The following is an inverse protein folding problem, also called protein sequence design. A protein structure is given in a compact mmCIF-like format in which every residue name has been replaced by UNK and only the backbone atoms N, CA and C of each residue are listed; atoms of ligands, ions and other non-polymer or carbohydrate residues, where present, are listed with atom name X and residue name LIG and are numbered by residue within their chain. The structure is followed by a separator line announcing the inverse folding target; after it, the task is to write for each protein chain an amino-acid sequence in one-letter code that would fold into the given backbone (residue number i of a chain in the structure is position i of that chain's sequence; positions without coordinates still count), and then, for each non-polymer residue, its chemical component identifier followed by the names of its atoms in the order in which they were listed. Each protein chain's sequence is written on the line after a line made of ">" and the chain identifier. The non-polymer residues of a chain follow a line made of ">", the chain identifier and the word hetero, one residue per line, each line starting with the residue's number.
data_IF_738957599466
#
_entry.id   IF_738957599466
#
_cell.length_a   1.000
_cell.length_b   1.000
_cell.length_c   1.000
_cell.angle_alpha   90.00
_cell.angle_beta   90.00
_cell.angle_gamma   90.00
#
_symmetry.space_group_name_H-M   'P 1'
#
loop_
_entity.id
_entity.type
_entity.pdbx_description
1 polymer ?
#
# COMPACT_ATOMS: atom_id res chain seq x y z
N UNK A 1 -26.51 -8.25 58.24
CA UNK A 1 -26.43 -7.75 57.20
C UNK A 1 -24.96 -7.58 56.46
N UNK A 2 -24.16 -7.80 55.69
CA UNK A 2 -23.50 -7.41 54.53
C UNK A 2 -23.10 -8.37 53.45
N UNK A 3 -23.61 -8.69 52.20
CA UNK A 3 -23.29 -9.41 51.59
C UNK A 3 -21.94 -8.98 50.88
N UNK A 4 -21.44 -10.12 50.46
CA UNK A 4 -20.25 -9.76 48.98
C UNK A 4 -20.60 -11.26 48.21
N UNK A 5 -20.93 -10.43 47.17
CA UNK A 5 -21.44 -11.50 46.10
C UNK A 5 -19.94 -11.36 45.07
N UNK A 6 -19.54 -12.86 45.12
CA UNK A 6 -18.44 -12.72 43.68
C UNK A 6 -19.00 -13.00 42.90
N UNK A 7 -20.04 -12.80 41.70
CA UNK A 7 -20.20 -13.29 40.29
C UNK A 7 -18.83 -13.63 39.36
N UNK A 8 -18.46 -15.28 39.44
CA UNK A 8 -17.93 -15.60 38.45
C UNK A 8 -18.72 -17.03 37.52
N UNK A 9 -19.48 -16.53 36.28
CA UNK A 9 -20.22 -17.23 35.79
C UNK A 9 -18.83 -17.65 34.81
N UNK A 10 -18.36 -18.85 35.62
CA UNK A 10 -17.76 -20.26 34.63
C UNK A 10 -18.65 -21.01 33.86
N UNK A 11 -18.71 -20.43 32.73
CA UNK A 11 -19.39 -21.07 31.67
C UNK A 11 -18.64 -22.29 30.79
N UNK A 12 -18.68 -23.69 31.86
CA UNK A 12 -17.75 -24.41 31.45
C UNK A 12 -18.95 -25.31 30.43
N UNK A 13 -18.60 -24.90 28.88
CA UNK A 13 -18.73 -25.62 28.07
C UNK A 13 -18.61 -27.47 28.24
N UNK A 14 -19.77 -28.52 28.63
CA UNK A 14 -19.95 -29.71 28.96
C UNK A 14 -19.87 -30.45 27.52
N UNK A 15 -18.49 -30.44 27.83
CA UNK A 15 -17.80 -31.36 26.74
C UNK A 15 -17.78 -32.72 27.06
N UNK A 16 -18.87 -33.11 26.35
CA UNK A 16 -18.98 -34.84 26.77
C UNK A 16 -18.25 -35.46 26.30
N UNK A 17 -16.89 -35.58 26.71
CA UNK A 17 -16.22 -36.55 26.23
C UNK A 17 -16.58 -37.91 26.33
N UNK A 18 -16.63 -38.33 24.51
CA UNK A 18 -16.63 -39.72 24.69
C UNK A 18 -15.77 -40.39 25.21
N UNK A 19 -16.01 -41.30 26.48
CA UNK A 19 -15.36 -42.22 26.98
C UNK A 19 -14.75 -43.49 26.12
N UNK A 20 -13.94 -43.76 25.73
CA UNK A 20 -13.19 -44.90 25.71
C UNK A 20 -13.78 -46.00 25.90
N UNK A 21 -14.41 -46.85 25.16
CA UNK A 21 -15.20 -48.40 26.14
C UNK A 21 -14.22 -48.72 26.91
N UNK A 22 -14.46 -49.10 28.12
CA UNK A 22 -13.77 -49.60 28.94
C UNK A 22 -13.61 -51.10 28.71
N UNK A 23 -11.69 -50.73 28.32
CA UNK A 23 -11.59 -52.11 28.16
C UNK A 23 -11.37 -53.35 29.04
N UNK A 24 -12.25 -54.48 28.74
CA UNK A 24 -11.98 -55.10 30.33
C UNK A 24 -12.02 -56.54 29.57
N UNK A 25 -10.68 -57.89 30.46
CA UNK A 25 -10.55 -58.81 30.02
C UNK A 25 -11.11 -59.84 31.05
N UNK A 26 -11.87 -60.56 30.47
CA UNK A 26 -12.16 -62.22 31.54
C UNK A 26 -11.22 -63.04 31.44
N UNK A 27 -11.26 -63.31 32.97
CA UNK A 27 -10.15 -64.15 33.10
C UNK A 27 -10.87 -65.25 33.71
N UNK A 28 -10.65 -66.86 33.56
CA UNK A 28 -10.95 -67.83 34.41
C UNK A 28 -9.89 -68.89 34.54
N UNK A 29 -9.59 -69.43 35.85
CA UNK A 29 -8.63 -70.38 36.11
C UNK A 29 -9.40 -71.56 36.85
N UNK A 30 -8.18 -72.64 36.71
CA UNK A 30 -8.43 -73.52 38.01
C UNK A 30 -6.98 -73.90 38.64
N UNK A 31 -6.84 -73.52 39.57
CA UNK A 31 -6.13 -73.12 41.22
C UNK A 31 -6.10 -75.01 41.59
N UNK A 32 -4.97 -75.46 41.58
CA UNK A 32 -4.41 -76.41 42.07
C UNK A 32 -3.17 -75.85 42.58
N UNK A 33 -3.15 -77.25 43.77
CA UNK A 33 -1.87 -77.39 44.44
C UNK A 33 -0.72 -78.12 43.63
N UNK A 34 0.37 -77.78 44.34
CA UNK A 34 1.95 -78.57 43.56
C UNK A 34 1.75 -80.10 42.86
N UNK A 35 0.42 -80.70 43.97
CA UNK A 35 0.03 -82.47 43.90
C UNK A 35 -0.69 -82.25 42.48
N UNK A 36 -1.54 -81.37 41.88
CA UNK A 36 -2.48 -81.14 40.99
C UNK A 36 -3.44 -81.38 41.91
N UNK A 37 -3.73 -81.00 43.11
CA UNK A 37 -5.36 -81.27 43.92
C UNK A 37 -6.16 -79.83 43.74
N UNK A 38 -7.14 -79.94 43.27
CA UNK A 38 -7.43 -78.19 43.46
C UNK A 38 -7.52 -78.13 44.92
N UNK A 39 -6.87 -76.34 44.93
CA UNK A 39 -7.07 -75.86 46.12
C UNK A 39 -8.74 -75.80 46.43
N UNK A 40 -8.83 -76.11 48.00
CA UNK A 40 -9.55 -76.18 49.00
C UNK A 40 -10.77 -74.65 48.92
N UNK A 41 -12.40 -75.03 48.47
CA UNK A 41 -13.37 -74.39 48.41
C UNK A 41 -13.16 -72.92 49.55
N UNK A 42 -13.52 -71.91 49.38
CA UNK A 42 -13.06 -70.67 50.07
C UNK A 42 -12.85 -69.23 49.45
N UNK A 43 -12.73 -68.51 50.22
CA UNK A 43 -11.84 -66.84 49.46
C UNK A 43 -10.42 -66.94 48.82
N UNK A 44 -9.80 -66.71 48.47
CA UNK A 44 -8.46 -66.35 48.06
C UNK A 44 -7.91 -65.04 47.73
N UNK A 45 -7.22 -64.37 47.85
CA UNK A 45 -6.89 -62.84 47.37
C UNK A 45 -5.89 -63.57 46.34
N UNK A 46 -5.82 -62.91 44.95
CA UNK A 46 -4.94 -63.36 43.70
C UNK A 46 -4.85 -62.09 43.01
N UNK A 47 -3.12 -61.62 43.34
CA UNK A 47 -2.91 -60.86 41.88
C UNK A 47 -2.86 -60.79 41.18
N UNK A 48 -3.18 -60.10 39.81
CA UNK A 48 -2.61 -60.30 38.31
C UNK A 48 -1.88 -59.22 37.68
N UNK A 49 -0.97 -59.29 37.13
CA UNK A 49 0.00 -58.30 36.57
C UNK A 49 0.06 -58.54 34.95
N UNK A 50 0.34 -58.06 34.37
CA UNK A 50 0.85 -58.33 32.92
C UNK A 50 1.97 -57.82 32.51
N UNK A 51 3.19 -58.89 32.12
CA UNK A 51 4.30 -58.24 31.39
C UNK A 51 4.70 -58.76 30.23
N UNK A 52 5.59 -58.04 29.33
CA UNK A 52 5.94 -57.75 27.82
C UNK A 52 7.05 -59.22 27.60
N UNK A 53 6.81 -60.05 28.78
CA UNK A 53 8.28 -61.16 29.01
C UNK A 53 7.62 -62.31 29.78
N UNK A 54 8.06 -63.41 29.59
CA UNK A 54 7.75 -64.76 30.30
C UNK A 54 8.54 -64.80 31.82
N UNK A 55 9.63 -64.15 32.06
CA UNK A 55 10.42 -64.27 33.34
C UNK A 55 10.79 -63.29 33.62
N UNK A 56 11.82 -62.50 32.66
CA UNK A 56 12.11 -61.05 32.98
C UNK A 56 11.73 -59.73 33.25
N UNK A 57 10.75 -59.84 32.29
CA UNK A 57 9.91 -58.21 31.41
C UNK A 57 9.55 -57.44 32.58
N UNK A 58 9.50 -55.89 31.98
CA UNK A 58 8.65 -54.85 32.48
C UNK A 58 7.19 -55.18 32.38
N UNK A 59 6.86 -54.39 33.33
CA UNK A 59 5.35 -54.54 34.16
C UNK A 59 4.69 -53.82 33.05
N UNK A 60 3.72 -54.52 32.15
CA UNK A 60 3.38 -53.39 31.58
C UNK A 60 1.56 -52.77 31.65
N UNK A 61 1.45 -53.69 32.76
CA UNK A 61 -0.02 -53.43 33.88
C UNK A 61 0.77 -54.06 34.80
N UNK A 62 0.57 -52.61 35.90
CA UNK A 62 1.42 -52.71 37.50
C UNK A 62 -0.22 -53.75 38.41
N UNK A 63 -1.40 -54.02 37.64
CA UNK A 63 -1.80 -55.12 37.53
C UNK A 63 -2.90 -54.73 39.03
N UNK A 64 -3.76 -55.69 39.67
CA UNK A 64 -5.27 -55.42 40.61
C UNK A 64 -5.25 -56.57 41.03
N UNK A 65 -5.25 -56.26 42.27
CA UNK A 65 -5.62 -57.55 43.38
C UNK A 65 -7.34 -58.03 43.77
N UNK A 66 -7.72 -59.12 43.22
CA UNK A 66 -9.01 -59.31 43.68
C UNK A 66 -9.48 -60.65 44.80
N UNK A 67 -10.51 -60.35 45.61
CA UNK A 67 -10.60 -61.74 46.61
C UNK A 67 -11.42 -62.62 45.78
N UNK A 68 -10.78 -63.43 45.19
CA UNK A 68 -11.76 -64.27 44.76
C UNK A 68 -12.82 -65.35 45.68
N UNK A 69 -13.72 -66.00 44.96
CA UNK A 69 -14.37 -66.94 45.36
C UNK A 69 -13.73 -68.49 44.62
N UNK A 70 -13.21 -69.24 45.13
CA UNK A 70 -12.69 -70.51 44.95
C UNK A 70 -13.89 -71.77 45.32
N UNK A 71 -14.52 -71.90 44.14
CA UNK A 71 -15.45 -73.57 44.09
C UNK A 71 -14.32 -74.60 43.34
N UNK A 72 -14.15 -75.81 43.88
CA UNK A 72 -13.49 -77.29 42.97
C UNK A 72 -12.38 -76.68 42.58
N UNK A 73 -11.70 -75.81 43.30
CA UNK A 73 -10.79 -75.16 42.34
C UNK A 73 -10.96 -74.12 41.46
N UNK A 74 -11.98 -73.92 41.10
CA UNK A 74 -12.27 -72.78 40.11
C UNK A 74 -12.70 -71.72 40.51
N UNK A 75 -12.07 -70.68 39.79
CA UNK A 75 -12.13 -68.76 39.59
C UNK A 75 -12.55 -68.44 38.75
N UNK A 76 -13.08 -67.33 38.69
CA UNK A 76 -13.57 -66.23 37.38
C UNK A 76 -13.55 -64.62 37.95
N UNK A 77 -12.86 -64.19 37.14
CA UNK A 77 -13.68 -62.81 37.04
C UNK A 77 -12.98 -62.06 36.05
N UNK A 78 -13.26 -61.00 35.88
CA UNK A 78 -13.10 -59.26 34.65
C UNK A 78 -11.71 -58.86 35.40
N UNK A 79 -10.78 -58.11 34.70
CA UNK A 79 -9.84 -57.87 34.90
C UNK A 79 -9.61 -55.87 34.49
N UNK A 80 -9.62 -55.15 34.78
CA UNK A 80 -9.92 -54.04 34.68
C UNK A 80 -10.75 -53.30 35.11
N UNK A 81 -11.10 -54.12 35.95
CA UNK A 81 -12.69 -53.47 36.47
C UNK A 81 -11.90 -52.49 38.07
N UNK A 82 -10.81 -52.60 38.80
CA UNK A 82 -10.18 -51.72 39.48
C UNK A 82 -9.22 -51.05 39.05
N UNK A 83 -8.34 -51.07 38.09
CA UNK A 83 -7.24 -50.50 37.30
C UNK A 83 -7.30 -50.57 36.06
N UNK A 84 -7.90 -49.49 35.39
CA UNK A 84 -8.12 -49.93 34.04
C UNK A 84 -6.73 -50.01 33.40
N UNK A 85 -6.95 -50.37 31.72
CA UNK A 85 -5.58 -50.67 31.15
C UNK A 85 -5.41 -48.85 30.84
N UNK A 86 -3.69 -48.97 30.90
CA UNK A 86 -3.17 -47.70 30.61
C UNK A 86 -3.69 -47.59 29.09
N UNK A 87 -4.38 -46.51 28.73
CA UNK A 87 -4.70 -45.96 27.27
C UNK A 87 -3.88 -45.17 26.54
N UNK A 88 -2.92 -44.09 27.79
CA UNK A 88 -2.05 -43.30 27.01
C UNK A 88 -0.64 -43.35 27.03
N UNK A 89 0.53 -43.24 26.09
CA UNK A 89 1.95 -43.19 26.10
C UNK A 89 2.08 -42.27 27.52
N UNK A 90 2.27 -43.13 28.79
CA UNK A 90 3.20 -41.99 29.62
C UNK A 90 4.43 -43.43 30.00
N UNK A 91 5.40 -42.54 30.22
CA UNK A 91 6.16 -43.46 30.07
C UNK A 91 7.03 -44.69 29.13
N UNK A 92 6.28 -44.87 28.25
CA UNK A 92 6.93 -45.80 26.86
C UNK A 92 5.83 -47.31 27.47
N UNK A 93 4.96 -47.35 28.06
CA UNK A 93 4.06 -48.41 28.78
C UNK A 93 3.20 -48.24 28.17
N UNK A 94 2.36 -48.90 27.65
CA UNK A 94 1.11 -49.33 27.02
C UNK A 94 0.51 -50.78 26.76
N UNK A 95 -0.08 -51.26 27.10
CA UNK A 95 -0.96 -52.29 26.76
C UNK A 95 -1.42 -53.25 25.59
N UNK A 96 -0.65 -53.52 25.05
CA UNK A 96 -1.11 -53.55 23.42
C UNK A 96 -1.51 -55.29 23.62
N UNK A 97 -2.60 -55.64 23.32
CA UNK A 97 -3.11 -57.26 23.03
C UNK A 97 -2.99 -57.49 21.61
N UNK A 98 -1.90 -56.76 20.31
CA UNK A 98 -1.77 -56.91 19.79
C UNK A 98 -0.22 -58.02 20.00
N UNK A 99 0.32 -57.90 20.75
CA UNK A 99 1.81 -58.24 21.22
C UNK A 99 1.62 -59.34 22.13
N UNK A 100 2.65 -60.21 22.24
CA UNK A 100 2.19 -61.45 23.02
C UNK A 100 2.04 -60.65 24.39
N UNK A 101 1.68 -61.02 25.29
CA UNK A 101 1.82 -60.65 26.83
C UNK A 101 1.54 -61.90 27.78
N UNK A 102 1.96 -61.48 28.73
CA UNK A 102 2.12 -63.18 29.68
C UNK A 102 1.58 -62.18 30.90
N UNK A 103 0.70 -62.93 31.40
CA UNK A 103 -0.14 -62.79 32.37
C UNK A 103 0.29 -63.42 33.90
N UNK A 104 0.99 -62.64 34.66
CA UNK A 104 1.38 -63.50 36.13
C UNK A 104 0.23 -63.25 37.17
N UNK A 105 0.33 -64.41 37.47
CA UNK A 105 -0.77 -64.82 38.60
C UNK A 105 0.01 -65.20 40.22
N UNK A 106 -0.30 -64.11 40.97
CA UNK A 106 0.02 -64.65 42.05
C UNK A 106 -0.95 -64.64 43.33
N UNK A 107 -1.34 -65.81 43.76
CA UNK A 107 -2.13 -66.39 45.14
C UNK A 107 -1.76 -66.34 46.32
N UNK A 108 -2.38 -65.97 47.44
CA UNK A 108 -2.33 -65.80 48.60
C UNK A 108 -1.84 -67.30 49.20
N UNK A 109 -0.86 -67.86 49.48
CA UNK A 109 -1.10 -69.08 49.33
C UNK A 109 -0.51 -69.57 51.08
N UNK A 110 -0.19 -68.58 52.25
CA UNK A 110 0.16 -68.26 53.21
C UNK A 110 -0.82 -67.98 54.17
N UNK A 111 -2.44 -67.63 53.64
CA UNK A 111 -3.72 -67.47 54.11
C UNK A 111 -3.75 -65.92 55.17
N UNK A 112 -2.54 -65.06 54.63
CA UNK A 112 -2.15 -63.59 55.61
C UNK A 112 -3.29 -62.85 54.84
N UNK A 113 -3.91 -62.73 53.87
CA UNK A 113 -4.97 -61.83 53.30
C UNK A 113 -4.33 -60.83 52.47
N UNK A 114 -3.13 -60.93 52.62
CA UNK A 114 -2.17 -59.95 51.80
C UNK A 114 -1.03 -60.74 50.62
N UNK A 115 -1.14 -60.44 49.48
CA UNK A 115 0.13 -60.38 48.36
C UNK A 115 1.39 -60.10 49.20
N UNK A 116 1.89 -61.00 49.15
CA UNK A 116 3.74 -60.31 49.92
C UNK A 116 4.68 -61.21 49.00
N UNK A 117 5.84 -60.88 49.47
CA UNK A 117 7.68 -61.80 48.76
C UNK A 117 7.10 -63.54 49.40
N UNK A 118 6.09 -63.69 50.45
CA UNK A 118 6.13 -64.81 51.01
C UNK A 118 5.19 -65.56 49.80
N UNK A 119 4.68 -64.95 48.47
CA UNK A 119 3.54 -65.87 47.75
C UNK A 119 4.35 -66.11 46.63
N UNK A 120 4.58 -66.79 45.82
CA UNK A 120 5.79 -66.97 44.95
C UNK A 120 4.47 -66.70 43.68
N UNK A 121 5.01 -66.35 42.21
CA UNK A 121 4.58 -66.17 41.63
C UNK A 121 4.02 -66.90 40.79
N UNK A 122 2.78 -67.33 40.23
CA UNK A 122 2.50 -68.69 39.26
C UNK A 122 3.68 -68.69 38.10
N UNK A 123 5.01 -69.64 38.06
CA UNK A 123 5.74 -69.80 36.94
C UNK A 123 5.59 -70.93 36.01
N UNK A 124 5.72 -71.15 34.94
CA UNK A 124 5.64 -69.87 33.85
C UNK A 124 4.54 -68.72 33.42
N UNK A 125 4.47 -68.02 33.22
CA UNK A 125 3.52 -66.75 33.04
C UNK A 125 2.97 -66.79 31.90
N UNK A 126 1.50 -67.32 32.23
CA UNK A 126 0.29 -67.70 31.58
C UNK A 126 0.15 -66.35 30.11
N UNK A 127 0.37 -66.94 28.93
CA UNK A 127 0.85 -66.20 27.88
C UNK A 127 -1.06 -65.66 27.45
N UNK A 128 -1.14 -64.48 27.08
CA UNK A 128 -2.27 -63.33 26.80
C UNK A 128 -1.66 -64.05 24.79
N UNK A 129 -2.22 -64.58 24.01
CA UNK A 129 -1.92 -64.30 22.63
C UNK A 129 -2.85 -63.25 22.10
N UNK A 130 -1.57 -62.58 21.17
CA UNK A 130 -2.46 -61.55 20.55
C UNK A 130 -3.71 -61.40 19.88
N UNK A 131 -4.81 -61.50 19.87
CA UNK A 131 -5.82 -61.57 18.79
C UNK A 131 -5.51 -60.29 17.67
N UNK A 132 -5.18 -61.27 16.76
CA UNK A 132 -5.18 -61.27 15.26
C UNK A 132 -6.11 -59.59 14.67
N UNK A 133 -6.85 -59.73 15.07
CA UNK A 133 -8.03 -58.29 14.71
C UNK A 133 -7.80 -57.30 15.92
N UNK A 134 -7.28 -57.53 17.15
CA UNK A 134 -7.40 -56.06 17.46
C UNK A 134 -6.59 -54.71 17.23
N UNK A 135 -5.29 -55.07 16.31
CA UNK A 135 -4.88 -54.41 15.77
C UNK A 135 -5.83 -53.29 14.43
N UNK A 136 -6.59 -54.01 13.94
CA UNK A 136 -7.59 -53.69 13.09
C UNK A 136 -8.78 -52.77 13.48
N UNK A 137 -9.06 -53.35 14.56
CA UNK A 137 -10.07 -52.21 15.46
C UNK A 137 -9.41 -50.94 15.61
N UNK A 138 -8.12 -50.86 16.13
CA UNK A 138 -7.49 -49.86 16.63
C UNK A 138 -7.35 -48.80 15.66
N UNK A 139 -7.09 -49.40 14.22
CA UNK A 139 -6.89 -48.56 12.83
C UNK A 139 -8.18 -47.80 12.78
N UNK A 140 -9.36 -48.67 13.13
CA UNK A 140 -10.83 -48.22 12.71
C UNK A 140 -11.10 -46.54 12.67
N UNK A 141 -10.37 -45.82 14.16
CA UNK A 141 -10.67 -44.85 14.62
C UNK A 141 -9.76 -43.61 13.70
N UNK A 142 -8.85 -43.97 12.78
CA UNK A 142 -8.03 -43.51 11.95
C UNK A 142 -8.04 -43.27 10.32
N UNK A 143 -8.37 -42.18 9.28
CA UNK A 143 -7.95 -43.00 8.07
C UNK A 143 -6.48 -42.59 7.68
N UNK A 144 -6.30 -43.72 7.18
CA UNK A 144 -5.05 -44.14 7.11
C UNK A 144 -3.87 -44.02 7.91
N UNK A 145 -4.07 -43.63 9.21
CA UNK A 145 -3.35 -43.50 10.44
C UNK A 145 -3.21 -42.05 10.81
N UNK A 146 -4.43 -41.25 10.45
CA UNK A 146 -4.62 -39.86 10.52
C UNK A 146 -5.57 -40.16 11.98
N UNK A 147 -5.44 -39.65 13.07
CA UNK A 147 -6.32 -39.04 13.82
C UNK A 147 -7.11 -37.90 13.31
N UNK A 148 -8.17 -37.93 13.04
CA UNK A 148 -9.02 -36.56 12.51
C UNK A 148 -9.95 -36.48 14.00
N UNK A 149 -10.29 -36.95 14.76
CA UNK A 149 -11.02 -36.90 16.09
C UNK A 149 -10.52 -36.09 16.93
N UNK A 150 -9.69 -35.41 16.97
CA UNK A 150 -8.69 -34.78 17.90
C UNK A 150 -8.61 -33.49 17.46
N UNK A 151 -8.54 -32.95 16.56
CA UNK A 151 -7.51 -31.39 16.54
C UNK A 151 -8.85 -30.36 15.23
N UNK A 152 -9.76 -31.41 14.73
CA UNK A 152 -11.08 -30.35 14.03
C UNK A 152 -10.52 -29.84 12.56
N UNK A 153 -9.02 -30.38 12.47
CA UNK A 153 -7.86 -29.87 11.09
C UNK A 153 -7.55 -30.80 10.90
N UNK A 154 -7.51 -31.08 9.39
CA UNK A 154 -6.87 -31.54 8.64
C UNK A 154 -4.99 -31.55 9.26
N UNK A 155 -3.65 -31.94 9.72
CA UNK A 155 -2.54 -31.81 9.51
C UNK A 155 -1.98 -31.74 8.07
N UNK A 156 -1.14 -30.67 7.68
CA UNK A 156 -0.91 -29.81 6.29
C UNK A 156 -0.36 -31.04 5.77
N UNK A 157 0.54 -31.80 6.23
CA UNK A 157 1.22 -33.48 5.64
C UNK A 157 -0.27 -34.41 5.37
N UNK A 158 -1.60 -34.48 5.35
CA UNK A 158 -2.72 -35.15 5.67
C UNK A 158 -3.35 -34.77 4.33
N UNK A 159 -2.60 -33.91 3.23
CA UNK A 159 -2.77 -32.94 2.27
C UNK A 159 -1.57 -32.73 0.83
N UNK A 160 -1.89 -33.99 0.32
CA UNK A 160 -0.94 -33.85 -0.62
C UNK A 160 -0.67 -32.68 -1.56
N UNK A 161 0.39 -31.96 -1.90
CA UNK A 161 0.42 -30.78 -3.44
C UNK A 161 -0.57 -31.45 -4.49
N UNK A 162 -1.64 -30.25 -4.35
CA UNK A 162 -2.20 -30.14 -5.92
C UNK A 162 -3.88 -30.99 -4.66
N UNK A 163 -3.60 -32.02 -4.42
CA UNK A 163 -4.74 -32.91 -3.38
C UNK A 163 -6.18 -32.36 -3.28
N UNK A 164 -6.57 -30.79 -3.60
CA UNK A 164 -7.46 -30.59 -3.70
C UNK A 164 -7.78 -29.78 -4.62
N UNK A 165 -8.50 -31.18 -5.53
CA UNK A 165 -8.97 -30.47 -7.16
C UNK A 165 -9.94 -29.14 -6.96
N UNK A 166 -10.15 -28.55 -8.17
CA UNK A 166 -11.23 -26.98 -8.58
C UNK A 166 -12.46 -27.36 -8.02
N UNK A 167 -12.89 -28.46 -8.40
CA UNK A 167 -14.25 -29.39 -8.17
C UNK A 167 -14.58 -29.70 -6.66
N UNK A 168 -13.96 -29.54 -5.38
CA UNK A 168 -13.63 -30.24 -4.02
C UNK A 168 -13.97 -28.79 -3.73
N UNK A 169 -13.83 -27.36 -4.50
CA UNK A 169 -13.88 -26.08 -3.64
C UNK A 169 -15.25 -25.70 -4.34
N UNK A 170 -16.31 -25.20 -3.42
CA UNK A 170 -17.36 -24.50 -3.45
C UNK A 170 -17.33 -22.95 -4.27
N UNK A 171 -18.08 -22.92 -5.15
CA UNK A 171 -18.24 -21.56 -5.59
C UNK A 171 -18.44 -20.48 -4.21
N UNK A 172 -17.59 -19.40 -4.09
CA UNK A 172 -17.68 -18.52 -3.07
C UNK A 172 -17.25 -19.00 -1.60
N UNK A 173 -16.72 -20.44 -1.30
CA UNK A 173 -16.38 -21.01 0.03
C UNK A 173 -15.00 -20.34 0.55
N UNK A 174 -14.18 -19.64 -0.36
CA UNK A 174 -12.86 -18.95 -0.18
C UNK A 174 -13.37 -17.80 0.32
N UNK A 175 -13.15 -16.80 1.12
CA UNK A 175 -13.52 -15.52 1.44
C UNK A 175 -12.21 -14.82 1.90
N UNK A 176 -12.23 -13.39 2.09
CA UNK A 176 -11.09 -12.51 2.24
C UNK A 176 -10.52 -13.05 3.35
N UNK A 177 -11.00 -13.59 4.58
CA UNK A 177 -10.37 -14.06 5.83
C UNK A 177 -9.63 -15.34 5.54
N UNK A 178 -10.38 -15.74 4.78
CA UNK A 178 -9.09 -17.60 4.36
C UNK A 178 -8.07 -16.99 3.70
N UNK A 179 -8.02 -15.93 2.92
CA UNK A 179 -6.88 -15.32 2.06
C UNK A 179 -6.28 -14.66 3.05
N UNK A 180 -4.41 -14.87 2.98
CA UNK A 180 -3.39 -14.14 3.83
C UNK A 180 -3.29 -13.05 3.10
N UNK A 181 -2.43 -11.75 3.42
CA UNK A 181 -1.88 -10.85 2.79
C UNK A 181 -1.13 -11.19 2.11
N UNK A 182 -0.95 -10.52 0.65
CA UNK A 182 -0.11 -11.16 -0.31
C UNK A 182 -0.06 -12.91 -1.01
N UNK A 183 -1.38 -13.53 -1.00
CA UNK A 183 -1.29 -14.46 -0.98
C UNK A 183 -1.76 -14.82 -2.69
N UNK A 184 -2.00 -13.98 -3.38
CA UNK A 184 -2.14 -13.83 -4.56
C UNK A 184 -0.84 -13.19 -5.41
N UNK A 185 -0.44 -13.17 -5.57
CA UNK A 185 0.70 -12.23 -6.72
C UNK A 185 0.66 -12.32 -7.82
N UNK A 186 1.79 -12.21 -8.65
CA UNK A 186 1.83 -12.29 -10.50
C UNK A 186 2.04 -13.90 -10.60
N UNK A 187 2.23 -14.79 -10.12
CA UNK A 187 2.27 -16.09 -10.37
C UNK A 187 0.95 -16.47 -10.52
N UNK A 188 -0.22 -16.11 -9.33
CA UNK A 188 -1.48 -16.46 -9.64
C UNK A 188 -2.26 -15.87 -10.26
N UNK A 189 -2.03 -14.76 -11.06
CA UNK A 189 -2.84 -13.64 -11.83
C UNK A 189 -1.76 -13.94 -13.36
N UNK A 190 -2.73 -14.49 -13.86
CA UNK A 190 -2.32 -14.96 -15.97
C UNK A 190 -2.30 -13.40 -16.05
N UNK A 191 -2.03 -13.72 -17.17
CA UNK A 191 -1.72 -12.36 -18.37
C UNK A 191 -2.97 -12.15 -18.92
N UNK A 192 -3.44 -10.83 -18.90
CA UNK A 192 -5.28 -10.76 -19.29
C UNK A 192 -5.97 -11.53 -18.09
N UNK A 193 -6.10 -11.79 -16.98
CA UNK A 193 -6.58 -12.72 -16.04
C UNK A 193 -7.52 -11.57 -15.42
N UNK A 194 -7.16 -10.16 -15.21
CA UNK A 194 -8.10 -9.12 -14.79
C UNK A 194 -8.17 -8.66 -15.94
N UNK A 195 -9.63 -8.55 -16.33
CA UNK A 195 -9.93 -7.65 -17.34
C UNK A 195 -10.81 -6.26 -16.82
N UNK A 196 -11.47 -5.24 -17.79
CA UNK A 196 -11.86 -3.98 -17.31
C UNK A 196 -12.72 -3.75 -16.46
N UNK A 197 -13.65 -5.23 -16.62
CA UNK A 197 -15.34 -4.90 -16.06
C UNK A 197 -14.79 -6.00 -14.19
N UNK A 198 -13.29 -6.46 -14.74
CA UNK A 198 -13.02 -7.08 -12.95
C UNK A 198 -12.57 -5.43 -12.19
N UNK A 199 -12.43 -4.63 -13.05
CA UNK A 199 -11.90 -3.20 -11.78
C UNK A 199 -12.65 -2.12 -11.96
N UNK A 200 -14.00 -2.21 -10.96
CA UNK A 200 -14.73 -1.14 -10.78
C UNK A 200 -14.48 0.15 -11.26
N UNK A 201 -15.05 0.73 -11.65
CA UNK A 201 -15.16 2.31 -12.08
C UNK A 201 -14.59 3.15 -11.18
N UNK A 202 -13.13 3.98 -11.08
CA UNK A 202 -12.62 4.77 -9.72
C UNK A 202 -12.16 4.28 -8.82
N UNK A 203 -12.48 2.85 -9.21
CA UNK A 203 -11.26 1.97 -7.87
C UNK A 203 -9.91 1.90 -7.83
N UNK A 204 -9.14 2.61 -8.87
CA UNK A 204 -8.29 3.31 -9.26
C UNK A 204 -7.83 4.45 -9.03
N UNK A 205 -7.06 5.04 -8.21
CA UNK A 205 -7.13 6.49 -8.28
C UNK A 205 -5.44 6.86 -8.82
N UNK A 206 -5.39 8.11 -9.03
CA UNK A 206 -4.02 8.96 -9.05
C UNK A 206 -3.14 8.58 -8.21
N UNK A 207 -3.15 7.97 -7.09
CA UNK A 207 -2.24 7.71 -6.42
C UNK A 207 -1.65 6.15 -6.49
N UNK A 208 -3.05 5.25 -6.63
CA UNK A 208 -2.60 3.69 -7.29
C UNK A 208 -2.17 3.82 -8.62
N UNK A 209 -1.91 4.79 -9.87
CA UNK A 209 -1.41 4.58 -11.03
C UNK A 209 0.14 5.05 -11.05
N UNK A 210 0.88 4.97 -9.92
CA UNK A 210 1.97 5.53 -9.64
C UNK A 210 2.87 6.07 -10.66
N UNK A 211 3.70 6.95 -10.20
CA UNK A 211 5.71 7.24 -10.78
C UNK A 211 5.30 7.39 -12.34
N UNK A 212 4.82 6.42 -13.21
CA UNK A 212 5.28 6.37 -14.71
C UNK A 212 4.51 6.52 -15.27
N UNK A 213 3.11 6.87 -14.94
CA UNK A 213 2.10 7.68 -15.68
C UNK A 213 2.43 8.84 -15.30
N UNK A 214 2.88 9.35 -14.10
CA UNK A 214 3.17 10.99 -13.78
C UNK A 214 4.43 11.42 -14.39
N UNK A 215 5.61 10.24 -14.63
CA UNK A 215 6.66 10.71 -15.67
C UNK A 215 6.22 10.49 -17.05
N UNK A 216 5.51 9.85 -17.64
CA UNK A 216 5.37 9.89 -18.90
C UNK A 216 4.32 11.41 -18.99
N UNK A 217 3.16 11.76 -18.05
CA UNK A 217 2.43 12.81 -18.67
C UNK A 217 3.63 14.17 -18.19
N UNK A 218 4.18 14.54 -17.61
CA UNK A 218 4.97 15.64 -17.14
C UNK A 218 6.21 15.27 -18.30
N UNK A 219 6.53 14.09 -18.97
CA UNK A 219 7.58 13.88 -20.05
C UNK A 219 6.43 14.69 -21.66
N UNK A 220 5.51 14.57 -21.58
CA UNK A 220 4.20 14.74 -23.10
C UNK A 220 4.21 16.06 -22.54
N UNK A 221 3.82 16.94 -21.28
CA UNK A 221 3.93 18.33 -20.83
C UNK A 221 4.30 18.78 -19.48
N UNK A 222 5.77 19.17 -19.44
CA UNK A 222 6.47 19.58 -18.33
C UNK A 222 6.24 20.70 -17.60
N UNK A 223 5.83 20.59 -16.21
CA UNK A 223 6.11 21.47 -15.48
C UNK A 223 6.77 23.01 -15.97
N UNK A 224 5.92 23.86 -16.09
CA UNK A 224 6.45 25.31 -16.18
C UNK A 224 6.00 25.29 -17.46
N UNK A 225 5.37 24.44 -18.75
CA UNK A 225 4.73 24.72 -20.01
C UNK A 225 3.39 25.92 -20.07
N UNK A 226 3.59 26.77 -20.78
CA UNK A 226 2.89 27.95 -20.45
C UNK A 226 2.04 27.34 -22.12
N UNK A 227 0.02 27.65 -21.96
CA UNK A 227 -0.75 27.27 -22.52
C UNK A 227 -1.68 28.40 -23.00
N UNK A 228 -1.92 28.36 -24.09
CA UNK A 228 -3.27 29.53 -24.56
C UNK A 228 -4.69 28.80 -23.98
N UNK A 229 -5.28 29.18 -23.35
CA UNK A 229 -6.98 28.68 -22.99
C UNK A 229 -7.84 29.77 -23.24
N UNK A 230 -9.18 29.15 -23.87
CA UNK A 230 -10.15 30.03 -24.62
C UNK A 230 -11.41 29.79 -23.19
N UNK A 231 -11.07 28.70 -22.17
CA UNK A 231 -12.36 28.79 -21.96
C UNK A 231 -12.48 29.92 -20.42
N UNK A 232 -13.09 29.57 -19.53
CA UNK A 232 -13.06 30.38 -18.03
C UNK A 232 -12.23 30.30 -17.54
N UNK A 233 -11.67 31.46 -16.65
CA UNK A 233 -10.40 32.20 -15.83
C UNK A 233 -11.05 31.78 -14.30
N UNK A 234 -12.43 32.34 -14.29
CA UNK A 234 -12.98 32.92 -13.34
C UNK A 234 -12.12 34.44 -12.59
N UNK A 235 -12.95 35.11 -11.76
CA UNK A 235 -12.36 36.29 -11.06
C UNK A 235 -11.57 36.08 -10.80
N UNK A 236 -10.33 36.96 -11.39
CA UNK A 236 -8.51 37.27 -11.62
C UNK A 236 -9.09 38.80 -10.12
N UNK A 237 -8.27 37.67 -9.16
CA UNK A 237 -8.52 38.83 -7.82
C UNK A 237 -7.01 39.10 -7.58
N UNK A 238 -5.60 38.63 -8.09
CA UNK A 238 -4.38 38.65 -7.78
C UNK A 238 -3.93 37.18 -6.69
N UNK A 239 -4.97 36.19 -6.63
CA UNK A 239 -4.65 35.10 -6.05
C UNK A 239 -4.68 33.65 -7.53
N UNK A 240 -4.38 32.54 -6.20
CA UNK A 240 -3.96 31.66 -7.58
C UNK A 240 -4.95 30.92 -7.44
N UNK A 241 -5.16 30.89 -8.99
CA UNK A 241 -6.28 30.24 -9.61
C UNK A 241 -6.31 28.62 -10.02
N UNK A 242 -6.97 27.57 -10.15
CA UNK A 242 -6.82 26.77 -10.76
C UNK A 242 -8.16 26.30 -11.85
N UNK A 243 -8.35 27.26 -13.09
CA UNK A 243 -9.55 27.22 -13.81
C UNK A 243 -9.27 25.53 -14.27
N UNK A 244 -8.02 24.74 -14.63
CA UNK A 244 -8.25 23.47 -15.44
C UNK A 244 -7.56 22.63 -14.20
N UNK A 245 -7.48 21.66 -13.88
CA UNK A 245 -6.68 20.85 -12.55
C UNK A 245 -5.86 20.69 -13.27
N UNK A 246 -4.58 20.66 -12.77
CA UNK A 246 -3.35 20.91 -13.40
C UNK A 246 -2.41 21.45 -13.78
N UNK A 247 -3.54 23.13 -13.80
CA UNK A 247 -2.75 24.13 -14.73
C UNK A 247 -3.24 25.71 -13.75
N UNK A 248 -2.90 26.56 -13.18
CA UNK A 248 -2.09 27.74 -13.09
C UNK A 248 -2.70 29.00 -13.80
N UNK A 249 -3.33 29.87 -13.50
CA UNK A 249 -3.63 31.15 -14.78
C UNK A 249 -2.35 32.27 -13.85
N UNK A 250 -2.05 32.31 -15.30
CA UNK A 250 -0.23 33.49 -15.24
C UNK A 250 -0.83 34.83 -14.87
N UNK A 251 -1.39 35.26 -13.87
CA UNK A 251 -1.72 36.70 -12.75
C UNK A 251 -0.73 36.91 -12.31
N UNK A 252 0.59 36.17 -11.97
CA UNK A 252 1.43 37.05 -11.08
C UNK A 252 1.68 36.76 -9.99
N UNK A 253 0.68 35.56 -9.28
CA UNK A 253 0.48 34.77 -7.70
C UNK A 253 1.59 34.43 -7.25
N UNK A 254 1.83 34.36 -5.46
CA UNK A 254 3.03 33.60 -5.46
C UNK A 254 2.77 32.26 -4.90
N UNK A 255 3.44 31.12 -5.21
CA UNK A 255 3.43 29.72 -5.32
C UNK A 255 5.08 29.11 -4.08
N UNK A 256 4.45 28.29 -3.40
CA UNK A 256 5.77 27.81 -2.52
C UNK A 256 5.08 26.66 -2.52
N UNK A 257 6.54 25.84 -2.03
CA UNK A 257 6.72 24.45 -1.92
C UNK A 257 5.90 23.94 -0.61
N UNK A 258 5.49 24.45 0.18
CA UNK A 258 4.98 24.14 1.43
C UNK A 258 3.13 24.42 1.23
N UNK A 259 3.09 24.70 0.22
CA UNK A 259 1.69 24.86 -0.35
C UNK A 259 0.63 23.46 -0.57
N UNK A 260 -0.25 23.41 -0.14
CA UNK A 260 -0.82 22.41 -0.33
C UNK A 260 -0.18 20.76 -0.40
N UNK A 261 0.94 20.56 0.45
CA UNK A 261 1.71 20.06 0.92
C UNK A 261 2.67 19.17 -0.36
N UNK A 262 3.47 20.23 -1.11
CA UNK A 262 4.37 20.26 -2.18
C UNK A 262 3.49 20.12 -3.32
N UNK A 263 2.62 20.43 -3.67
CA UNK A 263 1.72 19.95 -4.63
C UNK A 263 2.77 20.83 -6.10
N UNK A 264 3.35 21.93 -5.94
CA UNK A 264 3.93 22.85 -6.41
C UNK A 264 5.33 22.87 -7.07
N UNK A 265 6.25 21.92 -6.20
CA UNK A 265 7.34 21.37 -6.18
C UNK A 265 7.94 21.17 -7.59
N UNK A 266 7.87 20.56 -8.33
CA UNK A 266 7.83 20.47 -9.62
C UNK A 266 8.00 21.68 -10.95
N UNK A 267 7.10 22.86 -10.59
CA UNK A 267 7.00 24.06 -11.18
C UNK A 267 7.66 24.79 -10.60
N UNK A 268 8.38 25.11 -9.03
CA UNK A 268 9.18 25.70 -8.19
C UNK A 268 10.47 25.51 -8.72
N UNK A 269 10.77 24.27 -9.25
CA UNK A 269 11.89 23.86 -9.44
C UNK A 269 12.23 24.20 -11.39
N UNK A 270 11.00 24.15 -11.51
CA UNK A 270 11.10 24.54 -13.31
C UNK A 270 11.73 26.14 -13.69
N UNK A 271 10.70 26.99 -12.75
CA UNK A 271 10.40 28.26 -12.91
C UNK A 271 12.02 28.50 -12.09
N UNK A 272 12.23 28.38 -11.10
CA UNK A 272 12.98 29.24 -10.19
C UNK A 272 12.97 30.41 -9.99
N UNK A 273 13.72 31.62 -9.91
CA UNK A 273 13.65 32.95 -9.78
C UNK A 273 13.14 33.73 -10.91
N UNK A 274 12.89 32.91 -11.66
CA UNK A 274 12.67 33.84 -13.18
C UNK A 274 11.73 34.52 -13.51
N UNK A 275 10.68 34.75 -12.77
CA UNK A 275 9.42 35.43 -12.98
C UNK A 275 9.42 36.30 -11.55
N UNK A 276 10.63 35.99 -10.33
CA UNK A 276 10.17 36.85 -9.27
C UNK A 276 10.44 35.81 -8.08
N UNK A 277 10.80 36.14 -7.25
CA UNK A 277 11.22 35.53 -6.32
C UNK A 277 10.09 35.68 -4.92
N UNK A 278 8.90 36.20 -5.68
CA UNK A 278 7.62 36.14 -4.02
C UNK A 278 7.73 37.10 -3.20
N UNK A 279 9.16 37.66 -2.38
CA UNK A 279 9.07 38.18 -2.03
C UNK A 279 8.97 37.97 -0.15
N UNK A 280 8.66 36.55 -0.31
CA UNK A 280 8.28 36.36 1.40
C UNK A 280 9.30 35.73 1.62
N UNK A 281 9.64 36.52 2.99
CA UNK A 281 10.71 36.33 3.98
C UNK A 281 10.71 34.81 4.95
N UNK A 282 9.10 34.77 5.04
CA UNK A 282 9.41 34.06 6.30
C UNK A 282 8.78 32.43 5.95
N UNK A 283 8.86 32.22 4.40
CA UNK A 283 8.31 30.96 3.92
C UNK A 283 9.67 30.12 2.91
N UNK A 284 10.63 29.46 2.54
CA UNK A 284 11.50 29.27 2.15
C UNK A 284 11.00 28.93 0.59
N UNK A 285 11.70 29.40 -0.37
CA UNK A 285 11.69 29.06 -1.62
C UNK A 285 10.15 29.75 -2.36
N UNK A 286 9.94 31.32 -2.63
CA UNK A 286 8.51 31.59 -3.00
C UNK A 286 8.83 31.87 -4.26
N UNK A 287 7.99 32.03 -5.10
CA UNK A 287 7.79 31.73 -6.64
C UNK A 287 6.86 33.03 -7.39
N UNK A 288 7.16 34.00 -8.01
CA UNK A 288 5.78 34.59 -8.56
C UNK A 288 5.85 33.88 -9.91
N UNK A 289 4.09 33.75 -9.71
CA UNK A 289 4.12 32.94 -11.00
C UNK A 289 4.32 34.31 -12.40
N UNK A 290 4.58 33.45 -13.78
CA UNK A 290 4.43 34.80 -14.72
C UNK A 290 3.03 35.31 -14.70
N UNK A 291 3.38 36.91 -14.69
CA UNK A 291 1.88 37.80 -15.21
C UNK A 291 2.08 37.70 -16.42
N UNK A 292 1.27 37.50 -17.10
CA UNK A 292 0.99 37.39 -18.53
C UNK A 292 0.30 38.10 -19.24
N UNK A 293 -0.50 39.13 -18.35
CA UNK A 293 -2.12 39.59 -18.47
C UNK A 293 -1.43 40.81 -19.45
N UNK A 294 -1.96 41.03 -20.38
CA UNK A 294 -2.07 41.93 -21.29
C UNK A 294 -0.47 42.28 -22.23
N UNK A 295 0.38 40.97 -22.25
CA UNK A 295 1.83 40.65 -22.67
C UNK A 295 1.70 40.04 -23.95
N UNK A 296 2.24 40.27 -25.39
CA UNK A 296 2.58 39.61 -26.17
C UNK A 296 3.94 38.51 -25.78
N UNK A 297 4.01 37.18 -25.85
CA UNK A 297 5.08 35.84 -25.50
C UNK A 297 5.71 36.24 -27.11
N UNK A 298 6.93 36.22 -26.88
CA UNK A 298 8.06 36.14 -28.02
C UNK A 298 9.39 35.26 -27.75
N UNK A 299 9.84 34.56 -28.87
CA UNK A 299 10.90 33.81 -28.35
C UNK A 299 11.77 34.53 -28.32
N UNK A 300 12.62 33.62 -27.15
CA UNK A 300 13.95 33.55 -26.31
C UNK A 300 15.19 33.80 -27.17
N UNK A 301 15.68 34.66 -27.37
CA UNK A 301 17.38 35.04 -28.70
C UNK A 301 17.75 34.62 -28.01
N UNK A 302 18.61 34.52 -26.63
CA UNK A 302 19.86 33.42 -26.34
C UNK A 302 20.89 33.96 -27.34
N UNK A 303 21.40 32.71 -27.74
CA UNK A 303 22.82 32.74 -28.26
C UNK A 303 22.62 33.72 -29.76
N UNK A 304 21.33 34.06 -30.26
CA UNK A 304 21.54 34.17 -31.25
C UNK A 304 22.31 35.64 -32.01
N UNK A 305 22.45 35.27 -33.29
CA UNK A 305 23.58 36.93 -33.46
C UNK A 305 23.76 37.08 -35.11
N UNK A 306 22.11 36.22 -35.30
CA UNK A 306 21.61 36.43 -36.99
C UNK A 306 20.55 37.22 -37.00
N UNK A 307 20.37 37.76 -38.72
CA UNK A 307 19.40 38.87 -38.54
C UNK A 307 17.65 38.24 -37.85
N UNK A 308 17.90 37.78 -37.30
CA UNK A 308 16.58 37.44 -36.40
C UNK A 308 16.59 37.31 -34.94
N UNK A 309 17.78 38.04 -34.68
CA UNK A 309 18.33 39.11 -33.12
C UNK A 309 17.64 39.60 -32.62
N UNK A 310 16.43 39.23 -31.55
CA UNK A 310 15.48 40.15 -30.77
C UNK A 310 16.84 41.63 -30.28
N UNK A 311 16.76 42.94 -30.95
CA UNK A 311 16.60 44.51 -30.64
C UNK A 311 16.59 44.70 -29.26
N UNK A 312 17.25 45.02 -28.61
CA UNK A 312 17.22 45.54 -27.33
C UNK A 312 17.49 44.76 -25.83
N UNK A 313 17.53 43.03 -25.97
CA UNK A 313 17.78 41.74 -25.34
C UNK A 313 18.52 42.19 -24.63
N UNK A 314 19.14 42.66 -24.17
CA UNK A 314 20.63 43.17 -23.15
C UNK A 314 19.91 44.01 -22.10
N UNK A 315 19.65 45.46 -22.57
CA UNK A 315 19.71 46.74 -22.23
C UNK A 315 18.45 47.39 -21.82
N UNK A 316 16.89 46.47 -22.73
CA UNK A 316 16.08 47.22 -22.66
C UNK A 316 14.75 45.93 -22.36
N UNK A 317 15.33 45.23 -21.08
CA UNK A 317 14.12 44.03 -20.92
C UNK A 317 14.35 44.24 -19.63
N UNK A 318 13.54 44.03 -18.32
CA UNK A 318 13.39 44.64 -17.26
C UNK A 318 12.65 43.32 -16.68
N UNK A 319 12.47 42.61 -15.40
CA UNK A 319 11.37 42.31 -14.40
C UNK A 319 10.37 43.15 -14.10
N UNK A 320 9.24 42.17 -14.21
CA UNK A 320 7.76 42.80 -13.52
C UNK A 320 8.15 42.44 -11.70
N UNK A 321 8.43 41.66 -11.36
CA UNK A 321 8.74 41.80 -10.05
C UNK A 321 10.36 41.65 -9.36
N UNK A 322 10.09 41.55 -7.98
CA UNK A 322 11.77 41.83 -7.22
C UNK A 322 12.02 40.32 -7.94
N UNK A 323 13.70 40.07 -7.59
CA UNK A 323 14.47 38.99 -8.40
C UNK A 323 14.34 38.54 -9.19
N UNK A 324 13.24 38.85 -10.24
CA UNK A 324 13.14 37.93 -11.56
C UNK A 324 14.02 38.32 -12.08
N UNK A 325 13.94 37.88 -13.75
CA UNK A 325 14.87 38.00 -15.01
C UNK A 325 14.65 39.56 -15.51
N UNK A 326 16.00 39.49 -15.90
CA UNK A 326 16.40 41.00 -17.01
C UNK A 326 17.19 40.59 -18.06
N UNK A 327 17.17 41.28 -19.16
CA UNK A 327 17.69 41.28 -19.69
C UNK A 327 17.70 39.72 -20.89
N UNK A 328 18.80 39.64 -21.57
CA UNK A 328 18.57 37.96 -22.56
C UNK A 328 18.32 36.97 -21.75
N UNK A 329 17.39 37.07 -21.39
CA UNK A 329 16.61 35.80 -20.48
C UNK A 329 15.44 35.58 -20.46
N UNK A 330 14.81 33.68 -20.68
CA UNK A 330 13.67 33.71 -19.97
C UNK A 330 12.78 34.31 -18.60
N UNK A 331 11.54 34.66 -18.96
CA UNK A 331 11.23 35.45 -17.82
C UNK A 331 11.34 37.22 -17.80
N UNK A 332 11.90 37.81 -18.97
CA UNK A 332 12.28 39.00 -18.79
C UNK A 332 10.66 39.86 -19.79
N UNK A 333 10.67 41.14 -19.53
CA UNK A 333 9.19 41.53 -20.30
C UNK A 333 10.22 43.31 -20.93
N UNK A 334 9.79 43.36 -21.68
CA UNK A 334 10.12 44.96 -22.97
C UNK A 334 9.02 45.26 -22.70
N UNK A 335 8.90 46.38 -22.63
CA UNK A 335 8.16 47.84 -22.83
C UNK A 335 7.63 47.61 -24.30
N UNK A 336 6.66 48.31 -24.57
CA UNK A 336 6.65 48.76 -26.19
C UNK A 336 7.19 49.95 -26.87
N UNK A 337 7.12 49.17 -28.21
CA UNK A 337 8.63 50.81 -28.79
C UNK A 337 7.80 50.47 -30.28
N UNK A 338 7.66 51.62 -30.98
CA UNK A 338 7.56 51.86 -32.32
C UNK A 338 9.10 52.13 -33.08
N UNK A 339 9.14 51.14 -34.30
CA UNK A 339 10.06 51.37 -34.97
C UNK A 339 10.55 53.02 -35.46
N UNK A 340 11.67 53.45 -35.46
CA UNK A 340 12.46 54.69 -35.55
C UNK A 340 11.89 54.61 -36.97
N UNK A 341 11.01 55.90 -37.32
CA UNK A 341 10.45 56.52 -38.45
C UNK A 341 10.68 57.99 -38.96
N UNK A 342 10.53 58.76 -40.10
CA UNK A 342 10.32 60.24 -40.56
C UNK A 342 9.90 60.31 -41.59
N UNK A 343 9.10 61.80 -41.39
CA UNK A 343 7.97 62.53 -43.19
C UNK A 343 8.84 63.06 -43.68
N UNK A 344 9.10 62.97 -44.81
CA UNK A 344 9.66 64.03 -45.46
C UNK A 344 8.68 64.80 -46.30
N UNK A 345 8.56 66.19 -45.80
CA UNK A 345 7.76 66.92 -46.65
C UNK A 345 8.41 68.10 -47.45
N UNK A 346 8.14 67.52 -48.95
CA UNK A 346 8.56 68.31 -50.18
C UNK A 346 7.53 69.49 -50.70
N UNK A 347 7.87 70.55 -50.15
CA UNK A 347 6.87 71.50 -50.45
C UNK A 347 7.75 71.83 -51.90
N UNK A 348 7.22 72.07 -53.04
CA UNK A 348 8.04 73.39 -53.74
C UNK A 348 7.47 75.09 -53.69
N UNK A 349 8.79 75.28 -53.25
CA UNK A 349 8.35 76.97 -52.91
C UNK A 349 8.33 77.67 -54.54
N UNK A 350 6.89 77.14 -55.38
CA UNK A 350 6.43 77.57 -55.96
C UNK A 350 5.87 79.03 -55.82
N UNK A 351 6.48 80.03 -55.83
CA UNK A 351 6.42 81.83 -55.47
C UNK A 351 6.14 82.10 -54.46
N UNK A 352 6.77 82.59 -53.59
CA UNK A 352 7.24 83.30 -53.01
C UNK A 352 6.71 84.87 -54.16
N UNK A 353 5.76 85.22 -53.67
CA UNK A 353 4.89 86.30 -54.35
C UNK A 353 5.50 87.65 -52.95
N UNK A 354 5.98 88.35 -53.32
CA UNK A 354 6.65 89.81 -53.00
C UNK A 354 5.49 90.47 -52.44
N UNK A 355 4.73 90.00 -51.76
CA UNK A 355 3.62 90.53 -50.94
C UNK A 355 4.15 92.27 -50.71
N UNK A 356 3.70 92.78 -51.99
CA UNK A 356 4.71 94.50 -51.84
C UNK A 356 3.58 95.27 -50.85
N UNK A 357 3.08 95.11 -49.59
CA UNK A 357 2.89 96.07 -49.02
C UNK A 357 3.65 97.02 -48.84
N UNK A 358 3.91 98.17 -49.47
CA UNK A 358 4.44 99.38 -49.54
C UNK A 358 3.84 99.67 -48.28
N UNK A 359 4.69 99.83 -47.13
CA UNK A 359 3.86 100.68 -45.72
C UNK A 359 4.99 100.55 -44.70
N UNK A 360 5.38 99.24 -44.49
CA UNK A 360 6.03 98.93 -43.15
C UNK A 360 6.96 97.85 -42.82
N UNK A 361 8.07 98.36 -43.50
CA UNK A 361 9.63 97.57 -42.88
C UNK A 361 10.50 98.83 -42.72
N UNK A 362 10.89 99.91 -42.52
CA UNK A 362 12.40 100.91 -42.66
C UNK A 362 12.97 99.96 -41.06
N UNK A 363 13.68 99.14 -42.26
CA UNK A 363 14.90 98.71 -42.10
C UNK A 363 15.66 98.31 -42.92
N UNK A 364 16.56 98.57 -43.29
CA UNK A 364 17.47 98.07 -44.57
C UNK A 364 18.61 97.30 -44.10
N UNK A 365 18.29 96.01 -45.07
CA UNK A 365 19.64 95.28 -45.02
C UNK A 365 19.86 94.12 -43.31
N UNK A 366 19.84 92.95 -44.11
CA UNK A 366 20.63 91.93 -44.61
C UNK A 366 19.99 90.73 -44.66
N UNK A 367 19.05 90.09 -45.61
CA UNK A 367 18.64 88.31 -45.70
C UNK A 367 19.65 88.04 -46.51
N UNK A 368 20.14 87.32 -44.94
CA UNK A 368 20.98 85.81 -44.78
C UNK A 368 20.57 84.75 -45.14
N UNK A 369 20.62 84.01 -46.48
CA UNK A 369 20.10 82.84 -47.01
C UNK A 369 20.64 81.52 -46.15
N UNK A 370 19.01 80.60 -46.12
CA UNK A 370 19.54 79.37 -45.17
C UNK A 370 20.77 79.03 -44.62
N UNK A 371 20.98 78.96 -43.59
CA UNK A 371 22.45 78.80 -43.16
C UNK A 371 21.90 76.94 -42.97
N UNK A 372 22.46 75.65 -43.86
CA UNK A 372 22.77 75.10 -43.47
C UNK A 372 23.56 74.83 -42.29
N UNK A 373 22.99 73.21 -41.65
CA UNK A 373 23.85 73.20 -40.30
C UNK A 373 22.66 73.72 -39.30
N UNK A 374 21.82 73.33 -38.87
CA UNK A 374 21.41 73.23 -37.10
C UNK A 374 21.34 71.45 -36.59
N UNK A 375 22.09 71.01 -36.49
CA UNK A 375 22.14 70.10 -35.61
C UNK A 375 22.16 70.28 -34.06
N UNK A 376 20.63 70.82 -33.55
CA UNK A 376 20.04 70.98 -32.11
C UNK A 376 18.88 70.39 -31.90
N UNK A 377 18.88 69.41 -31.20
CA UNK A 377 17.76 69.25 -30.11
C UNK A 377 16.64 70.15 -29.74
N UNK A 378 15.80 69.73 -30.37
CA UNK A 378 14.66 71.24 -30.05
C UNK A 378 13.42 71.46 -30.78
N UNK A 379 12.56 71.10 -30.77
CA UNK A 379 11.28 71.51 -32.09
C UNK A 379 11.61 73.16 -32.58
N UNK A 380 12.37 72.95 -33.97
CA UNK A 380 11.75 74.45 -34.43
C UNK A 380 10.93 74.61 -34.91
N UNK A 381 9.99 75.17 -34.60
CA UNK A 381 8.47 75.63 -35.31
C UNK A 381 9.50 76.67 -36.07
N UNK A 382 8.90 75.95 -37.12
CA UNK A 382 9.46 77.00 -38.76
C UNK A 382 7.57 77.28 -38.56
N UNK A 383 7.05 79.02 -38.23
CA UNK A 383 6.01 79.75 -38.66
C UNK A 383 6.13 80.69 -39.60
N UNK A 384 5.86 79.86 -40.60
CA UNK A 384 5.86 80.40 -41.90
C UNK A 384 3.96 80.93 -42.35
N UNK A 385 3.63 82.03 -41.62
CA UNK A 385 2.51 81.90 -42.13
C UNK A 385 1.07 81.40 -41.47
N UNK A 386 0.36 81.39 -41.89
CA UNK A 386 -1.03 80.11 -41.48
C UNK A 386 -1.06 78.93 -42.12
N UNK A 387 -0.15 78.39 -42.95
CA UNK A 387 -0.13 77.31 -43.34
C UNK A 387 1.55 76.40 -42.71
N UNK A 388 0.72 76.07 -41.70
CA UNK A 388 1.53 74.92 -40.70
C UNK A 388 1.46 73.59 -41.13
N UNK A 389 2.12 72.95 -41.84
CA UNK A 389 1.67 71.67 -42.78
C UNK A 389 1.63 70.76 -41.32
N UNK A 390 0.83 70.34 -40.10
CA UNK A 390 0.89 69.44 -39.52
C UNK A 390 0.01 67.90 -39.36
N UNK A 391 1.26 66.80 -39.42
CA UNK A 391 0.49 65.50 -38.79
C UNK A 391 -0.31 65.38 -37.45
N UNK A 392 -1.62 65.08 -37.39
CA UNK A 392 -2.68 64.48 -36.44
C UNK A 392 -2.31 63.57 -35.67
N UNK A 393 -1.95 63.64 -35.02
CA UNK A 393 -1.78 62.05 -33.78
C UNK A 393 -3.16 61.10 -34.39
N UNK A 394 -2.97 60.14 -35.02
CA UNK A 394 -3.83 59.06 -35.26
C UNK A 394 -3.42 57.67 -34.52
N UNK A 395 -4.93 57.17 -33.57
CA UNK A 395 -4.26 56.14 -32.71
C UNK A 395 -4.65 56.33 -31.63
N UNK A 396 -4.47 55.23 -30.73
CA UNK A 396 -4.54 55.34 -29.45
C UNK A 396 -3.89 55.09 -28.05
N UNK A 397 -3.56 55.03 -26.96
CA UNK A 397 -2.13 55.11 -25.96
C UNK A 397 -1.51 53.84 -26.15
N UNK A 398 -2.26 52.95 -27.35
CA UNK A 398 -1.06 51.66 -26.97
C UNK A 398 -1.49 51.46 -28.76
N UNK A 399 -0.37 50.74 -29.51
CA UNK A 399 0.07 50.08 -30.72
C UNK A 399 -0.41 48.52 -30.69
N UNK A 400 -2.31 48.15 -30.87
CA UNK A 400 -2.49 47.13 -31.13
C UNK A 400 -2.98 46.30 -32.25
N UNK A 401 -2.01 45.10 -32.57
CA UNK A 401 -2.40 44.41 -33.38
C UNK A 401 -3.87 43.86 -33.31
N UNK A 402 -4.50 43.21 -34.73
CA UNK A 402 -5.77 42.98 -34.26
C UNK A 402 -5.32 41.44 -33.56
N UNK A 403 -6.12 41.34 -32.65
CA UNK A 403 -6.05 40.43 -31.72
C UNK A 403 -6.80 39.46 -30.95
N UNK A 404 -7.51 38.50 -30.42
CA UNK A 404 -8.40 37.98 -29.33
C UNK A 404 -7.48 37.76 -28.03
N UNK A 405 -8.38 38.02 -26.84
CA UNK A 405 -7.98 37.65 -25.57
C UNK A 405 -8.28 36.18 -25.38
N UNK A 406 -6.97 35.52 -24.90
CA UNK A 406 -6.79 34.17 -24.10
C UNK A 406 -6.69 34.34 -22.72
N UNK A 407 -6.38 33.23 -22.37
CA UNK A 407 -5.85 33.29 -20.67
C UNK A 407 -4.31 32.59 -21.38
N UNK A 408 -3.38 32.82 -20.47
CA UNK A 408 -2.28 32.20 -20.36
C UNK A 408 -2.02 30.58 -18.90
N UNK A 409 -2.58 29.64 -19.20
CA UNK A 409 -2.05 28.84 -18.00
C UNK A 409 -0.64 28.15 -17.85
N UNK A 410 -0.30 27.41 -16.99
CA UNK A 410 1.42 27.29 -16.77
C UNK A 410 0.85 25.46 -15.59
N UNK A 411 1.36 24.73 -16.51
CA UNK A 411 1.15 23.83 -15.63
C UNK A 411 2.00 23.59 -14.95
N UNK A 412 2.11 23.23 -13.39
CA UNK A 412 2.39 23.20 -12.31
C UNK A 412 2.51 21.00 -11.78
#
# INVERSE_FOLDING_TARGET
>A
MKRILLNTCFLSQLWGGFSSAEQLLPFQGHLTDASGTAVADGSKLVQFKIYDAPVSGTAVWAGEVHKLSVNGGLVNTILGTKTAFPETYSGGIKVMFSEPLYLEITVDADGSETITAADPPLLPRQVLLPANFAHVAMSAETVEGVDLVTDGKLAMSAIADGGIPATKIMDGSILARQMGENSVGAEQIQENAVSGEMVLDSSIDRQDLSALIQKQLDTLNPPGTIIAYAGDIGADTGVLLEPVPGYLFCNGAVITDDLENGKYAALLNALGSKWGDGQDTDVPQTVNLPDLRGVFLRGWSAGASDSFVDEGRDSQRYSRFSGGATGNLVGSFQQDAFESHGHSISGQTSKLYPVAIAGAFSQPGTYTPMQQQYHGSGAAQFSYGPNVISANSVGGSETRPKNANVGYLIKY
#
